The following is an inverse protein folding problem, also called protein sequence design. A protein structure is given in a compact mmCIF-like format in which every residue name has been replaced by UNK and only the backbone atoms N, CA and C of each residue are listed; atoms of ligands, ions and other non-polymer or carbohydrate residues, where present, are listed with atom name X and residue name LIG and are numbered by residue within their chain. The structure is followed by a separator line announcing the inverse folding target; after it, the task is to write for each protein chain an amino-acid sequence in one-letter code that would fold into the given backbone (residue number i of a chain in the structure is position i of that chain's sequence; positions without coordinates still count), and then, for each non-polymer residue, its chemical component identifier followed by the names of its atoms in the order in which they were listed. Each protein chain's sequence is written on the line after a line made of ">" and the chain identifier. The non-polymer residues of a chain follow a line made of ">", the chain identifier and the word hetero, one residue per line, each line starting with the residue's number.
data_IF_505682524249
#
_entry.id   IF_505682524249
#
_cell.length_a   1.000
_cell.length_b   1.000
_cell.length_c   1.000
_cell.angle_alpha   90.00
_cell.angle_beta   90.00
_cell.angle_gamma   90.00
#
_symmetry.space_group_name_H-M   'P 1'
#
loop_
_entity.id
_entity.type
_entity.pdbx_description
1 polymer ?
#
# COMPACT_ATOMS: atom_id res chain seq x y z
N UNK A 1 21.04 28.06 -88.91
CA UNK A 1 19.70 28.27 -88.96
C UNK A 1 18.27 27.47 -88.12
N UNK A 2 17.96 27.41 -86.99
CA UNK A 2 16.79 27.22 -86.49
C UNK A 2 17.39 26.40 -85.62
N UNK A 3 16.58 26.02 -84.17
CA UNK A 3 15.99 26.40 -83.11
C UNK A 3 16.29 25.86 -81.79
N UNK A 4 16.05 26.97 -80.89
CA UNK A 4 15.30 27.11 -79.67
C UNK A 4 14.99 26.03 -78.81
N UNK A 5 15.52 25.88 -77.57
CA UNK A 5 15.11 26.00 -76.34
C UNK A 5 13.70 25.23 -76.31
N UNK A 6 13.42 24.13 -75.72
CA UNK A 6 12.64 23.08 -74.49
C UNK A 6 13.25 22.93 -73.74
N UNK A 7 13.12 23.55 -72.47
CA UNK A 7 12.46 22.90 -71.20
C UNK A 7 12.34 21.73 -70.59
N UNK A 8 12.53 21.84 -69.44
CA UNK A 8 12.12 21.03 -68.17
C UNK A 8 12.81 19.95 -67.41
N UNK A 9 12.55 19.83 -66.21
CA UNK A 9 13.61 20.36 -64.55
C UNK A 9 13.78 18.93 -64.42
N UNK A 10 15.17 19.00 -63.68
CA UNK A 10 15.71 17.85 -62.79
C UNK A 10 14.80 17.58 -61.77
N UNK A 11 14.05 16.40 -61.99
CA UNK A 11 13.74 15.62 -61.09
C UNK A 11 14.35 14.91 -59.88
N UNK A 12 14.06 15.75 -58.91
CA UNK A 12 14.80 16.03 -57.52
C UNK A 12 13.80 14.45 -57.09
N UNK A 13 14.82 13.42 -56.93
CA UNK A 13 14.38 12.08 -56.09
C UNK A 13 14.36 12.77 -54.54
N UNK A 14 13.20 13.02 -54.26
CA UNK A 14 13.01 12.47 -52.61
C UNK A 14 13.36 11.50 -51.91
N UNK A 15 14.54 11.47 -50.94
CA UNK A 15 14.33 10.18 -50.20
C UNK A 15 13.82 10.41 -48.99
N UNK A 16 12.42 10.41 -48.75
CA UNK A 16 12.07 10.28 -47.28
C UNK A 16 12.56 9.23 -46.62
N UNK A 17 13.06 9.50 -45.36
CA UNK A 17 13.14 8.63 -44.50
C UNK A 17 12.49 8.12 -43.63
N UNK A 18 11.94 6.94 -43.82
CA UNK A 18 11.40 6.24 -42.97
C UNK A 18 11.49 6.28 -41.53
N UNK A 19 11.01 7.25 -40.44
CA UNK A 19 11.41 7.08 -39.26
C UNK A 19 10.89 5.96 -38.54
N UNK A 20 11.44 5.22 -38.30
CA UNK A 20 11.46 3.85 -37.90
C UNK A 20 10.82 4.43 -35.95
N UNK A 21 9.65 4.64 -35.97
CA UNK A 21 9.58 4.85 -34.36
C UNK A 21 9.65 4.10 -33.57
N UNK A 22 10.71 4.04 -32.65
CA UNK A 22 11.14 3.09 -31.84
C UNK A 22 10.47 3.17 -30.26
N UNK A 23 9.16 2.25 -30.40
CA UNK A 23 8.54 2.42 -29.22
C UNK A 23 9.73 1.74 -28.14
N UNK A 24 10.22 2.55 -27.93
CA UNK A 24 10.60 2.75 -26.22
C UNK A 24 9.17 2.26 -25.43
N UNK A 25 8.77 1.18 -25.09
CA UNK A 25 8.10 0.78 -24.01
C UNK A 25 8.81 0.91 -22.45
N UNK A 26 8.49 1.84 -21.77
CA UNK A 26 8.87 2.11 -20.70
C UNK A 26 7.94 1.28 -19.96
N UNK A 27 8.60 0.02 -20.01
CA UNK A 27 8.62 -0.87 -18.37
C UNK A 27 8.08 0.24 -17.34
N UNK A 28 6.78 0.54 -16.82
CA UNK A 28 7.10 1.27 -15.56
C UNK A 28 7.02 -0.21 -14.99
N UNK A 29 8.39 -0.65 -14.36
CA UNK A 29 8.46 -1.25 -13.11
C UNK A 29 7.36 -0.93 -12.35
N UNK A 30 6.00 -1.32 -11.92
CA UNK A 30 5.45 -0.69 -10.61
C UNK A 30 5.97 -0.80 -9.58
N UNK A 31 6.10 0.86 -9.57
CA UNK A 31 6.46 0.87 -8.15
C UNK A 31 6.05 0.08 -7.32
N UNK A 32 7.28 -0.46 -6.31
CA UNK A 32 7.19 -1.14 -5.17
C UNK A 32 6.30 -0.61 -4.04
N UNK A 33 4.92 -1.10 -3.74
CA UNK A 33 3.92 -0.17 -3.32
C UNK A 33 4.63 -0.64 -1.92
N UNK A 34 4.30 0.61 -1.28
CA UNK A 34 4.35 0.82 0.51
C UNK A 34 3.37 -0.42 1.08
N UNK A 35 3.87 -1.04 2.09
CA UNK A 35 5.76 -0.93 2.83
C UNK A 35 6.44 -1.67 2.45
N UNK A 36 7.72 -1.11 2.10
CA UNK A 36 8.97 -2.43 1.85
C UNK A 36 9.87 -2.50 2.98
N UNK A 37 10.13 -3.54 2.77
CA UNK A 37 11.04 -4.51 4.57
C UNK A 37 11.78 -3.41 5.26
N UNK A 38 11.98 -2.52 4.41
CA UNK A 38 13.27 -1.36 5.11
C UNK A 38 12.11 -0.54 6.03
N UNK A 39 10.80 -0.25 5.30
CA UNK A 39 10.05 0.75 5.84
C UNK A 39 9.61 0.74 7.38
N UNK A 40 9.19 1.72 8.12
CA UNK A 40 8.28 1.78 9.26
C UNK A 40 6.81 2.05 8.71
N UNK A 41 5.60 1.56 9.54
CA UNK A 41 4.60 1.68 8.83
C UNK A 41 3.84 1.19 10.29
N UNK A 42 2.50 2.24 9.98
CA UNK A 42 1.53 2.49 11.14
C UNK A 42 0.14 2.15 10.21
N UNK A 43 -0.65 1.48 11.09
CA UNK A 43 -2.02 0.76 10.50
C UNK A 43 -3.22 1.39 11.80
N UNK A 44 -4.16 2.04 11.67
CA UNK A 44 -4.90 2.47 12.15
C UNK A 44 -6.58 1.77 12.07
N UNK A 45 -7.38 1.28 12.73
CA UNK A 45 -9.03 1.01 12.24
C UNK A 45 -9.61 1.47 13.14
N UNK A 46 -10.91 1.78 13.07
CA UNK A 46 -11.96 1.72 14.37
C UNK A 46 -13.23 1.48 13.35
N UNK A 47 -13.95 0.77 14.30
CA UNK A 47 -15.58 0.45 14.11
C UNK A 47 -16.26 0.29 15.03
N UNK A 48 -17.81 0.76 15.02
CA UNK A 48 -18.69 1.03 15.98
C UNK A 48 -18.24 -0.59 17.20
N UNK A 49 -18.45 0.09 18.48
CA UNK A 49 -18.64 -1.09 19.67
C UNK A 49 -19.62 -1.18 20.22
N UNK A 50 -20.89 -0.18 19.97
CA UNK A 50 -21.96 -0.47 20.68
C UNK A 50 -22.40 0.89 20.78
N UNK A 51 -23.25 1.37 22.27
CA UNK A 51 -24.14 2.37 22.20
C UNK A 51 -23.20 3.22 23.09
N UNK A 52 -22.08 4.64 22.59
CA UNK A 52 -21.42 5.50 22.98
C UNK A 52 -19.74 4.89 22.71
N UNK A 53 -19.42 3.45 21.90
CA UNK A 53 -18.37 3.31 22.06
C UNK A 53 -17.68 2.64 20.70
N UNK A 54 -16.70 3.11 20.80
CA UNK A 54 -15.54 2.84 19.44
C UNK A 54 -14.66 1.95 19.84
N UNK A 55 -14.43 0.94 19.08
CA UNK A 55 -13.72 -0.26 18.99
C UNK A 55 -12.38 0.24 18.56
N UNK A 56 -11.44 0.08 18.46
CA UNK A 56 -10.02 0.06 17.95
C UNK A 56 -9.02 -0.97 17.52
N UNK A 57 -8.28 -0.79 16.43
CA UNK A 57 -7.26 -1.52 16.16
C UNK A 57 -5.87 -0.69 15.94
N UNK A 58 -4.66 -0.92 16.70
CA UNK A 58 -3.55 -0.44 15.75
C UNK A 58 -2.30 -0.76 15.69
N UNK A 59 -1.40 -0.96 14.92
CA UNK A 59 -0.49 -1.91 14.39
C UNK A 59 0.42 -0.75 14.42
N UNK A 60 1.87 -0.97 15.29
CA UNK A 60 2.75 -0.28 14.68
C UNK A 60 4.16 -1.19 14.20
N UNK A 61 4.76 -1.11 13.24
CA UNK A 61 5.77 -2.02 12.40
C UNK A 61 6.88 -1.90 12.45
N UNK A 62 8.29 -2.31 12.98
CA UNK A 62 9.52 -1.37 12.83
C UNK A 62 10.08 -2.75 11.87
N UNK A 63 11.39 -1.88 11.16
CA UNK A 63 12.08 -3.15 10.43
C UNK A 63 12.79 -4.31 11.17
N UNK A 64 12.63 -5.58 11.19
CA UNK A 64 13.69 -6.50 11.47
C UNK A 64 14.14 -7.32 10.64
N UNK A 65 15.33 -7.01 9.92
CA UNK A 65 15.92 -7.80 8.87
C UNK A 65 14.75 -8.35 7.97
N UNK A 66 14.27 -9.25 6.96
CA UNK A 66 13.24 -9.53 6.26
C UNK A 66 11.95 -9.32 6.31
N UNK A 67 11.55 -8.94 7.71
CA UNK A 67 10.23 -9.06 8.30
C UNK A 67 9.81 -7.71 9.47
N UNK A 68 9.04 -7.56 10.06
CA UNK A 68 8.72 -6.48 10.93
C UNK A 68 8.41 -6.88 12.09
N UNK A 69 9.11 -6.60 13.13
CA UNK A 69 8.41 -6.50 14.62
C UNK A 69 7.06 -5.86 14.82
N UNK A 70 6.10 -6.60 15.26
CA UNK A 70 5.06 -5.53 15.46
C UNK A 70 4.15 -5.27 17.02
N UNK A 71 3.94 -4.11 17.26
CA UNK A 71 3.17 -4.05 18.20
C UNK A 71 1.87 -3.56 17.87
N UNK A 72 0.95 -4.70 18.78
CA UNK A 72 -0.61 -4.54 18.38
C UNK A 72 -1.18 -4.28 19.11
N UNK A 73 -2.24 -2.82 19.16
CA UNK A 73 -2.97 -2.45 20.60
C UNK A 73 -3.94 -2.27 19.67
N UNK A 74 -5.45 -3.08 20.91
CA UNK A 74 -6.84 -3.09 20.68
C UNK A 74 -7.38 -2.63 21.56
N UNK A 75 -8.47 -2.34 21.61
CA UNK A 75 -9.61 -2.16 22.39
C UNK A 75 -10.56 -0.94 22.76
N UNK A 76 -10.94 -0.65 23.24
CA UNK A 76 -12.22 0.76 22.75
C UNK A 76 -11.92 1.83 23.75
N UNK A 77 -12.70 3.11 23.11
CA UNK A 77 -12.75 4.21 23.46
C UNK A 77 -14.42 4.61 24.03
N UNK A 78 -14.44 5.36 24.75
CA UNK A 78 -16.02 6.79 25.04
C UNK A 78 -15.28 7.76 23.08
N UNK A 79 -17.02 7.00 22.56
CA UNK A 79 -17.12 8.04 21.21
C UNK A 79 -16.98 9.43 21.29
N UNK A 80 -17.46 10.28 22.43
CA UNK A 80 -17.84 11.49 22.55
C UNK A 80 -16.51 12.10 22.89
N UNK A 81 -15.83 11.43 24.02
CA UNK A 81 -14.71 11.71 24.64
C UNK A 81 -13.20 11.35 24.19
N UNK A 82 -12.90 10.38 23.58
CA UNK A 82 -11.81 9.58 23.14
C UNK A 82 -11.16 9.16 24.40
N UNK A 83 -12.19 8.98 25.64
CA UNK A 83 -11.53 9.10 27.04
C UNK A 83 -11.24 7.17 26.88
N UNK A 84 -9.90 6.72 26.88
CA UNK A 84 -9.84 4.92 26.79
C UNK A 84 -10.58 4.16 27.82
N UNK A 85 -11.41 3.02 27.39
CA UNK A 85 -11.87 2.20 28.23
C UNK A 85 -11.53 0.82 28.69
N UNK A 86 -10.81 0.37 27.53
CA UNK A 86 -10.00 -1.00 27.67
C UNK A 86 -8.99 -0.46 26.50
N UNK A 87 -7.79 -1.21 26.87
CA UNK A 87 -5.85 -1.17 25.92
C UNK A 87 -5.72 -2.88 26.17
N UNK A 88 -5.70 -3.36 24.98
CA UNK A 88 -4.86 -4.66 25.35
C UNK A 88 -3.99 -4.18 24.35
N UNK A 89 -2.39 -4.77 24.51
CA UNK A 89 -1.43 -4.70 23.94
C UNK A 89 -0.85 -6.44 23.36
N UNK A 90 0.08 -6.55 22.55
CA UNK A 90 0.19 -7.93 22.16
C UNK A 90 1.68 -7.43 21.20
N UNK A 91 2.59 -8.58 21.20
CA UNK A 91 3.80 -7.73 20.17
C UNK A 91 4.01 -9.24 19.55
N UNK A 92 4.64 -9.03 18.19
CA UNK A 92 4.39 -10.17 17.25
C UNK A 92 5.57 -9.95 16.64
N UNK A 93 5.39 -10.74 15.05
CA UNK A 93 5.93 -10.11 13.75
C UNK A 93 5.10 -10.16 12.59
N UNK A 94 5.43 -8.78 11.30
CA UNK A 94 5.07 -8.98 10.63
C UNK A 94 5.55 -9.52 9.60
N UNK A 95 4.78 -10.10 8.25
CA UNK A 95 5.38 -10.03 6.77
C UNK A 95 4.92 -9.96 5.78
N UNK A 96 4.93 -9.83 4.52
CA UNK A 96 4.64 -9.71 3.28
C UNK A 96 4.23 -11.47 3.03
N UNK A 97 2.81 -11.65 2.44
CA UNK A 97 2.21 -12.81 2.96
C UNK A 97 2.48 -13.11 0.89
N UNK A 98 2.17 -14.57 0.53
CA UNK A 98 1.70 -14.65 -0.62
C UNK A 98 0.48 -14.08 -1.64
N UNK A 99 0.94 -12.22 -1.81
CA UNK A 99 -0.05 -11.70 -2.18
C UNK A 99 -0.09 -10.32 -1.70
N UNK A 100 -1.52 -9.68 -2.16
CA UNK A 100 -1.06 -8.26 -1.54
C UNK A 100 -1.75 -8.04 -0.42
N UNK A 101 -1.00 -8.91 0.53
CA UNK A 101 -1.19 -8.71 1.91
C UNK A 101 0.11 -8.67 2.94
N UNK A 102 0.10 -7.52 3.83
CA UNK A 102 0.63 -7.63 5.19
C UNK A 102 -0.10 -8.30 6.21
N UNK A 103 0.95 -9.14 6.23
CA UNK A 103 0.00 -10.24 7.36
C UNK A 103 0.89 -10.85 8.94
N UNK A 104 0.22 -10.87 10.18
CA UNK A 104 1.58 -11.21 11.39
C UNK A 104 0.57 -11.76 12.38
N UNK A 105 1.63 -12.23 12.95
CA UNK A 105 1.07 -12.73 14.38
C UNK A 105 1.46 -12.40 15.49
N UNK A 106 0.79 -12.59 16.71
CA UNK A 106 1.28 -11.92 17.68
C UNK A 106 0.61 -12.67 18.87
N UNK A 107 1.15 -12.22 20.37
CA UNK A 107 0.78 -12.56 21.71
C UNK A 107 0.32 -11.52 22.38
N UNK A 108 -1.02 -11.59 23.09
CA UNK A 108 -1.45 -11.00 23.80
C UNK A 108 -2.34 -11.45 24.88
N UNK A 109 -1.91 -11.21 26.23
CA UNK A 109 -1.98 -12.17 27.32
C UNK A 109 -2.08 -13.53 27.43
N UNK A 110 -0.86 -13.91 26.73
CA UNK A 110 -0.47 -15.15 26.61
C UNK A 110 -1.50 -16.11 25.57
N UNK A 111 -1.90 -15.21 25.01
CA UNK A 111 -3.23 -16.33 23.62
C UNK A 111 -2.16 -15.27 22.59
N UNK A 112 -2.07 -16.17 21.61
CA UNK A 112 -1.21 -16.04 19.95
C UNK A 112 -2.99 -15.80 18.96
N UNK A 113 -2.63 -14.76 18.35
CA UNK A 113 -3.33 -14.00 17.75
C UNK A 113 -2.88 -13.43 16.56
N UNK A 114 -3.87 -12.96 15.19
CA UNK A 114 -3.20 -12.86 14.12
C UNK A 114 -4.49 -11.53 13.64
N UNK A 115 -3.27 -11.02 12.51
CA UNK A 115 -4.22 -9.97 11.40
C UNK A 115 -3.87 -10.16 10.35
N UNK A 116 -4.15 -9.39 9.17
CA UNK A 116 -3.93 -9.33 7.78
C UNK A 116 -4.56 -7.62 7.63
N UNK A 117 -4.09 -6.50 6.84
CA UNK A 117 -4.05 -5.54 5.91
C UNK A 117 -4.15 -5.73 4.41
N UNK A 118 -5.25 -5.75 4.09
CA UNK A 118 -5.05 -5.83 2.37
C UNK A 118 -4.70 -4.86 1.73
N UNK A 119 -3.60 -4.88 0.70
CA UNK A 119 -2.98 -3.93 0.28
C UNK A 119 -3.80 -3.66 -1.27
N UNK A 120 -4.31 -1.76 -1.46
CA UNK A 120 -4.56 -2.26 -3.15
C UNK A 120 -3.77 -1.59 -4.28
N UNK A 121 -3.11 -1.74 -4.41
CA UNK A 121 -1.80 -0.52 -5.18
C UNK A 121 -1.29 0.20 -4.47
N UNK A 122 -0.98 1.65 -4.90
CA UNK A 122 -0.74 3.17 -3.53
C UNK A 122 -1.81 3.33 -3.07
N UNK A 123 -3.47 2.75 -2.31
CA UNK A 123 -4.44 3.20 -1.97
C UNK A 123 -3.56 2.97 -0.01
N UNK A 124 -4.04 3.88 1.02
CA UNK A 124 -3.68 3.84 2.31
C UNK A 124 -5.04 3.50 3.46
N UNK A 125 -6.23 3.08 2.74
CA UNK A 125 -7.17 3.32 3.35
C UNK A 125 -7.68 1.63 2.70
N UNK A 126 -6.44 0.87 3.36
CA UNK A 126 -6.96 -0.54 3.62
C UNK A 126 -8.08 -1.42 4.56
N UNK A 127 -8.33 -2.56 3.78
CA UNK A 127 -9.07 -3.40 4.63
C UNK A 127 -8.53 -4.31 5.79
N UNK A 128 -8.94 -4.32 6.86
CA UNK A 128 -8.12 -4.92 7.82
C UNK A 128 -9.03 -6.58 8.48
N UNK A 129 -8.43 -7.30 8.51
CA UNK A 129 -8.93 -8.55 10.09
C UNK A 129 -7.87 -8.79 10.99
N UNK A 130 -8.69 -8.97 11.84
CA UNK A 130 -7.92 -9.40 13.44
C UNK A 130 -9.18 -10.45 13.55
N UNK A 131 -7.90 -11.73 14.26
CA UNK A 131 -8.74 -12.66 14.66
C UNK A 131 -9.11 -12.62 16.61
N UNK A 132 -8.71 -11.31 17.30
CA UNK A 132 -8.87 -11.32 18.23
C UNK A 132 -10.21 -10.33 18.18
N UNK A 133 -11.16 -10.63 18.72
CA UNK A 133 -12.39 -10.25 18.82
C UNK A 133 -12.36 -9.09 19.88
N UNK A 134 -11.20 -8.55 20.17
CA UNK A 134 -11.24 -7.21 20.94
C UNK A 134 -10.91 -6.19 20.26
N UNK A 135 -9.92 -6.36 19.21
CA UNK A 135 -9.91 -5.34 18.21
C UNK A 135 -11.08 -4.90 17.09
N UNK A 136 -10.88 -3.61 16.72
CA UNK A 136 -11.62 -3.43 15.47
C UNK A 136 -11.16 -4.26 14.26
N UNK A 137 -12.23 -4.32 13.21
CA UNK A 137 -11.66 -5.02 11.95
C UNK A 137 -13.07 -3.86 10.77
N UNK A 138 -11.97 -4.11 9.69
CA UNK A 138 -13.02 -2.73 8.50
C UNK A 138 -11.73 -2.23 7.58
N UNK A 139 -12.06 -1.41 6.96
CA UNK A 139 -11.24 -0.12 6.53
C UNK A 139 -10.91 0.78 7.34
N UNK A 140 -9.21 0.77 7.60
CA UNK A 140 -8.33 1.96 8.14
C UNK A 140 -7.30 2.36 7.90
N UNK A 141 -6.29 3.41 8.22
CA UNK A 141 -5.46 3.92 7.24
C UNK A 141 -3.98 3.21 7.65
N UNK A 142 -3.39 3.47 6.87
CA UNK A 142 -1.92 2.77 6.51
C UNK A 142 -0.84 4.04 6.23
N UNK A 143 -0.36 4.35 7.39
CA UNK A 143 1.51 5.56 7.06
C UNK A 143 2.19 5.01 7.51
N UNK A 144 3.44 6.05 7.22
CA UNK A 144 4.85 5.60 7.45
C UNK A 144 4.81 5.89 8.71
N UNK A 145 4.17 6.91 9.68
CA UNK A 145 4.53 7.44 11.12
C UNK A 145 4.94 8.66 11.22
N UNK A 146 5.17 9.46 10.10
CA UNK A 146 5.56 10.48 10.12
C UNK A 146 4.76 11.84 9.83
#
# INVERSE_FOLDING_TARGET
>A
MISAILDHPVTRLIVVPLLTASYVATSHADEPTFPQRGDIWHYGVQAPGGRGVTRYATVEATPAGSSWTVTVTCGTHETRTGRILSRHVGKGTSERGRGPGLGGTYVVEGVRENFILTLRGAELDLPSQFTDARCASGVGQLSTGD
#
